data_IF_540893378850
#
_entry.id   IF_540893378850
#
_cell.length_a   1.000
_cell.length_b   1.000
_cell.length_c   1.000
_cell.angle_alpha   90.00
_cell.angle_beta   90.00
_cell.angle_gamma   90.00
#
_symmetry.space_group_name_H-M   'P 1'
#
loop_
_entity.id
_entity.type
_entity.pdbx_description
1 polymer ?
#
# COMPACT_ATOMS: atom_id res chain seq x y z
N UNK A 1 -20.69 -1.87 6.75
CA UNK A 1 -21.71 -3.42 5.78
C UNK A 1 -21.76 -2.46 4.30
N UNK A 2 -22.57 -1.21 4.55
CA UNK A 2 -22.52 -0.36 2.84
C UNK A 2 -21.30 -0.14 2.31
N UNK A 3 -20.22 0.49 3.00
CA UNK A 3 -19.15 0.69 2.58
C UNK A 3 -18.50 -0.68 2.09
N UNK A 4 -18.35 -2.01 2.48
CA UNK A 4 -18.20 -3.01 1.82
C UNK A 4 -18.69 -3.56 0.80
N UNK A 5 -20.28 -3.41 0.85
CA UNK A 5 -20.89 -3.79 -0.31
C UNK A 5 -20.70 -2.89 -1.70
N UNK A 6 -20.46 -1.63 -1.39
CA UNK A 6 -19.72 -1.13 -2.51
C UNK A 6 -18.82 -1.19 -3.07
N UNK A 7 -17.36 -1.46 -2.58
CA UNK A 7 -16.10 -2.44 -2.82
C UNK A 7 -16.23 -3.29 -2.98
N UNK A 8 -16.97 -4.37 -3.17
CA UNK A 8 -17.47 -5.57 -3.59
C UNK A 8 -18.12 -5.01 -5.07
N UNK A 9 -19.13 -4.58 -5.05
CA UNK A 9 -19.49 -4.25 -6.35
C UNK A 9 -18.93 -3.68 -7.27
N UNK A 10 -18.19 -2.65 -6.93
CA UNK A 10 -16.56 -2.06 -7.80
C UNK A 10 -15.90 -3.22 -8.19
N UNK A 11 -14.95 -3.65 -7.21
CA UNK A 11 -14.31 -4.64 -7.95
C UNK A 11 -15.59 -5.81 -8.91
N UNK A 12 -16.67 -6.26 -8.35
CA UNK A 12 -17.56 -7.29 -9.35
C UNK A 12 -17.47 -6.38 -11.03
N UNK A 13 -17.82 -5.25 -11.27
CA UNK A 13 -17.79 -4.38 -12.14
C UNK A 13 -16.90 -4.36 -13.14
N UNK A 14 -15.25 -4.18 -12.95
CA UNK A 14 -14.21 -4.67 -13.14
C UNK A 14 -14.15 -5.96 -13.53
N UNK A 15 -14.14 -6.67 -12.69
CA UNK A 15 -13.94 -8.16 -12.61
C UNK A 15 -14.79 -8.92 -14.00
N UNK A 16 -16.04 -8.55 -13.93
CA UNK A 16 -17.47 -9.62 -14.69
C UNK A 16 -17.33 -8.85 -16.07
N UNK A 17 -17.35 -7.46 -15.97
CA UNK A 17 -17.56 -6.86 -16.86
C UNK A 17 -16.74 -5.57 -18.08
N UNK A 18 -15.25 -5.85 -17.36
CA UNK A 18 -14.23 -5.30 -17.99
C UNK A 18 -14.05 -3.66 -17.91
N UNK A 19 -14.96 -3.17 -17.07
CA UNK A 19 -15.09 -1.82 -17.09
C UNK A 19 -13.95 -1.10 -16.29
N UNK A 20 -13.52 0.32 -16.97
CA UNK A 20 -12.41 0.88 -16.42
C UNK A 20 -12.76 1.15 -15.03
N UNK A 21 -11.61 1.39 -14.10
CA UNK A 21 -11.55 1.43 -12.61
C UNK A 21 -12.90 2.96 -12.66
N UNK A 22 -12.89 3.94 -13.67
CA UNK A 22 -13.19 5.03 -13.65
C UNK A 22 -14.68 5.12 -14.29
N UNK A 23 -15.00 4.27 -15.09
CA UNK A 23 -16.38 4.21 -15.19
C UNK A 23 -17.43 2.89 -14.11
N UNK A 24 -16.64 2.45 -13.40
CA UNK A 24 -16.69 1.23 -12.16
C UNK A 24 -17.18 2.38 -10.91
N UNK A 25 -16.06 3.13 -10.64
CA UNK A 25 -16.00 4.13 -9.55
C UNK A 25 -17.32 4.73 -10.05
N UNK A 26 -17.87 5.64 -10.88
CA UNK A 26 -18.84 6.86 -11.23
C UNK A 26 -20.13 6.02 -11.14
N UNK A 27 -19.66 4.34 -11.82
CA UNK A 27 -21.09 3.17 -11.14
C UNK A 27 -21.49 3.58 -10.43
N UNK A 28 -20.68 2.68 -9.51
CA UNK A 28 -21.32 2.41 -8.27
C UNK A 28 -21.24 3.60 -7.18
N UNK A 29 -20.63 4.66 -7.39
CA UNK A 29 -21.02 5.92 -6.72
C UNK A 29 -22.33 6.29 -6.91
N UNK A 30 -22.55 6.44 -8.11
CA UNK A 30 -23.86 6.25 -8.53
C UNK A 30 -25.43 5.94 -8.19
N UNK A 31 -24.90 4.74 -7.78
CA UNK A 31 -26.21 3.90 -7.46
C UNK A 31 -26.61 3.52 -5.80
N UNK A 32 -25.19 4.30 -5.24
CA UNK A 32 -24.88 3.70 -3.61
C UNK A 32 -24.82 5.38 -3.14
N UNK A 33 -25.03 5.82 -2.30
CA UNK A 33 -25.06 6.55 -1.14
C UNK A 33 -23.79 6.38 -0.23
N UNK A 34 -23.01 5.10 -0.18
CA UNK A 34 -21.52 4.98 0.23
C UNK A 34 -20.43 5.63 -0.93
N UNK A 35 -20.47 6.72 -0.12
CA UNK A 35 -19.15 7.07 -1.08
C UNK A 35 -17.62 6.41 -0.04
N UNK A 36 -17.19 5.49 -0.99
CA UNK A 36 -15.86 4.82 -0.56
C UNK A 36 -14.88 5.08 -0.92
N UNK A 37 -14.51 5.81 -0.45
CA UNK A 37 -13.08 6.85 -1.09
C UNK A 37 -12.35 6.19 -1.62
N UNK A 38 -11.81 6.72 -2.82
CA UNK A 38 -10.71 6.17 -3.87
C UNK A 38 -9.59 5.35 -3.73
N UNK A 39 -9.23 5.63 -2.07
CA UNK A 39 -7.96 4.79 -1.29
C UNK A 39 -8.69 3.60 -0.97
N UNK A 40 -9.49 3.55 -0.30
CA UNK A 40 -10.29 2.12 0.21
C UNK A 40 -10.21 1.31 -1.08
N UNK A 41 -10.58 1.68 -2.17
CA UNK A 41 -10.87 0.79 -3.47
C UNK A 41 -9.81 0.46 -4.08
N UNK A 42 -8.98 1.50 -3.73
CA UNK A 42 -7.15 1.08 -4.90
C UNK A 42 -6.66 -0.58 -3.51
N UNK A 43 -6.60 -0.25 -2.32
CA UNK A 43 -6.67 -0.85 -1.48
C UNK A 43 -6.95 -2.41 -1.45
N UNK A 44 -8.42 -2.07 -1.22
CA UNK A 44 -9.16 -3.67 -1.95
C UNK A 44 -8.66 -4.12 -3.31
N UNK A 45 -8.45 -3.81 -3.96
CA UNK A 45 -7.85 -3.62 -5.71
C UNK A 45 -6.66 -4.73 -5.58
N UNK A 46 -6.13 -4.42 -4.66
CA UNK A 46 -4.45 -4.41 -4.25
C UNK A 46 -3.64 -5.91 -3.91
N UNK A 47 -4.88 -5.39 -2.44
CA UNK A 47 -5.15 -6.82 -1.52
C UNK A 47 -5.84 -8.12 -2.88
N UNK A 48 -6.22 -8.30 -3.70
CA UNK A 48 -6.89 -8.93 -4.57
C UNK A 48 -5.67 -10.00 -5.61
N UNK A 49 -4.76 -8.57 -6.14
CA UNK A 49 -4.04 -9.06 -6.92
C UNK A 49 -3.32 -9.92 -6.12
N UNK A 50 -2.75 -9.41 -5.28
CA UNK A 50 -1.63 -10.15 -4.21
C UNK A 50 -2.42 -11.28 -3.75
N UNK A 51 -3.00 -11.37 -3.48
CA UNK A 51 -3.83 -13.29 -3.31
C UNK A 51 -3.28 -14.08 -4.60
N UNK A 52 -3.37 -13.19 -5.61
CA UNK A 52 -3.19 -14.87 -6.66
C UNK A 52 -1.97 -14.79 -7.07
N UNK A 53 -0.53 -13.70 -6.89
CA UNK A 53 0.54 -13.01 -7.31
C UNK A 53 1.38 -13.92 -6.40
N UNK A 54 1.24 -14.92 -5.47
CA UNK A 54 2.17 -15.43 -4.33
C UNK A 54 3.28 -14.55 -3.73
N UNK A 55 2.88 -13.23 -3.66
CA UNK A 55 3.71 -12.83 -3.08
C UNK A 55 5.19 -11.78 -3.55
N UNK A 56 5.21 -12.54 -5.00
CA UNK A 56 5.79 -11.93 -5.94
C UNK A 56 5.35 -10.67 -6.62
N UNK A 57 5.43 -8.89 -6.39
CA UNK A 57 4.95 -8.15 -6.97
C UNK A 57 6.31 -7.55 -7.17
N UNK A 58 6.65 -7.75 -8.57
CA UNK A 58 7.44 -7.04 -9.25
C UNK A 58 6.63 -5.94 -10.18
N UNK A 59 5.61 -5.80 -9.79
CA UNK A 59 4.69 -4.77 -10.62
C UNK A 59 5.49 -3.57 -10.42
N UNK A 60 4.85 -1.94 -11.42
CA UNK A 60 4.99 -1.34 -10.67
C UNK A 60 4.54 -0.60 -9.28
N UNK A 61 5.62 0.30 -8.54
CA UNK A 61 4.59 0.88 -7.54
C UNK A 61 3.58 1.32 -7.12
N UNK A 62 2.98 0.62 -6.48
CA UNK A 62 1.47 0.71 -5.36
C UNK A 62 1.05 1.74 -4.35
N UNK A 63 2.07 1.94 -3.73
CA UNK A 63 2.37 2.91 -2.62
C UNK A 63 3.06 4.10 -2.71
N UNK A 64 3.27 5.66 -2.39
CA UNK A 64 3.87 6.30 -2.19
C UNK A 64 4.34 6.34 -0.08
N UNK A 65 5.59 5.88 0.05
CA UNK A 65 5.63 5.90 1.43
C UNK A 65 6.35 6.72 1.55
N UNK A 66 5.93 7.58 2.80
CA UNK A 66 7.20 8.70 3.85
C UNK A 66 7.43 7.59 5.02
N UNK A 67 8.88 7.80 4.75
CA UNK A 67 9.78 7.19 5.98
C UNK A 67 9.97 8.62 6.78
N UNK A 68 9.66 8.29 7.82
CA UNK A 68 10.12 9.24 9.46
C UNK A 68 10.59 9.31 10.33
N UNK A 69 11.93 9.97 10.44
CA UNK A 69 12.49 9.66 11.36
C UNK A 69 13.02 11.43 12.67
N UNK A 70 12.68 11.47 13.51
CA UNK A 70 12.72 12.08 14.86
C UNK A 70 13.91 12.31 15.68
N UNK A 71 14.62 13.63 14.94
CA UNK A 71 15.98 14.02 15.33
C UNK A 71 15.80 15.41 15.99
N UNK A 72 17.30 15.86 16.53
CA UNK A 72 17.92 16.97 16.41
C UNK A 72 17.57 17.99 15.48
N UNK A 73 17.64 19.09 15.65
CA UNK A 73 17.49 19.47 14.24
C UNK A 73 19.56 20.34 13.61
N UNK A 74 19.35 19.99 12.28
CA UNK A 74 20.62 19.96 12.14
C UNK A 74 21.43 18.68 12.01
N UNK A 75 21.13 17.84 11.68
CA UNK A 75 20.90 16.15 11.65
C UNK A 75 21.11 16.34 9.97
N UNK A 76 21.89 15.46 9.60
CA UNK A 76 21.85 14.92 8.03
C UNK A 76 21.53 13.25 8.11
N UNK A 77 19.99 13.38 7.32
CA UNK A 77 19.39 11.84 7.74
C UNK A 77 19.38 11.70 6.32
N UNK A 78 19.50 10.58 6.01
CA UNK A 78 19.25 9.51 4.92
C UNK A 78 18.59 8.04 5.19
N UNK A 79 17.78 8.05 4.20
CA UNK A 79 16.97 6.59 4.06
C UNK A 79 17.65 5.68 3.46
N UNK A 80 18.34 4.84 3.58
CA UNK A 80 18.65 3.63 3.10
C UNK A 80 17.77 2.01 3.29
N UNK A 81 17.59 1.10 2.33
CA UNK A 81 17.02 0.17 2.31
C UNK A 81 17.00 -1.35 1.06
N UNK A 82 16.49 -1.94 1.18
CA UNK A 82 16.69 -2.80 -0.10
C UNK A 82 16.03 -2.35 -1.30
N UNK A 83 15.01 -1.55 -1.05
CA UNK A 83 14.30 -0.54 -2.32
C UNK A 83 15.52 0.49 -2.92
N UNK A 84 16.49 0.84 -2.63
CA UNK A 84 17.70 1.66 -2.75
C UNK A 84 18.80 1.13 -3.50
N UNK A 85 18.23 0.07 -4.60
CA UNK A 85 19.06 -0.79 -5.15
C UNK A 85 19.92 -1.44 -4.20
N UNK A 86 19.23 -2.06 -3.37
CA UNK A 86 19.91 -3.13 -2.99
C UNK A 86 21.25 -2.27 -1.68
N UNK A 87 20.96 -1.67 -1.01
CA UNK A 87 21.14 -1.07 -0.06
C UNK A 87 22.88 0.27 -1.00
N UNK A 88 22.63 0.48 -1.71
CA UNK A 88 23.36 0.92 -2.54
C UNK A 88 23.94 2.62 -2.70
N UNK A 89 21.96 3.27 -2.78
CA UNK A 89 22.00 4.64 -3.00
C UNK A 89 20.75 4.81 -2.09
N UNK A 90 21.86 5.59 -0.56
CA UNK A 90 20.53 6.43 -0.07
C UNK A 90 19.92 7.59 -0.04
N UNK A 91 18.39 7.60 0.14
CA UNK A 91 17.95 8.33 0.48
C UNK A 91 18.02 9.50 0.72
N UNK A 92 18.18 11.40 0.61
CA UNK A 92 18.08 11.95 1.45
C UNK A 92 17.05 12.39 2.21
N UNK A 93 16.97 12.42 3.71
CA UNK A 93 15.36 12.99 4.51
C UNK A 93 15.48 14.44 4.06
N UNK A 94 14.27 15.54 3.89
CA UNK A 94 14.16 16.61 3.87
C UNK A 94 13.61 16.84 5.66
N UNK A 95 14.39 17.89 5.96
CA UNK A 95 14.02 18.50 7.23
C UNK A 95 12.50 18.98 7.02
N UNK A 96 11.58 18.19 7.79
CA UNK A 96 10.04 19.69 8.06
C UNK A 96 9.85 20.59 8.98
N UNK A 97 11.47 20.91 9.81
CA UNK A 97 10.99 21.66 10.98
C UNK A 97 11.05 21.08 12.42
N UNK A 98 11.11 21.78 13.41
CA UNK A 98 11.20 20.88 14.38
C UNK A 98 12.48 19.80 14.53
N UNK A 99 11.90 18.53 15.29
CA UNK A 99 12.50 17.28 15.31
C UNK A 99 12.42 16.45 13.84
N UNK A 100 11.85 16.77 12.73
CA UNK A 100 11.16 15.61 11.48
C UNK A 100 11.73 15.69 10.47
N UNK A 101 12.42 14.91 10.16
CA UNK A 101 13.08 14.64 9.24
C UNK A 101 11.76 13.72 7.99
N UNK A 102 11.68 13.93 6.76
CA UNK A 102 11.16 13.06 5.56
C UNK A 102 11.83 12.50 4.82
N UNK A 103 11.85 11.34 4.33
CA UNK A 103 12.27 10.31 2.56
C UNK A 103 10.81 9.98 2.54
N UNK A 104 10.17 10.63 0.86
CA UNK A 104 9.28 9.67 0.26
C UNK A 104 10.06 9.12 -0.80
N UNK A 105 9.52 7.70 -0.57
CA UNK A 105 9.74 6.60 -1.88
C UNK A 105 8.66 5.72 -2.33
N UNK A 106 8.67 5.56 -3.54
CA UNK A 106 7.33 4.67 -3.95
C UNK A 106 7.57 2.97 -3.88
N UNK A 107 6.83 2.19 -3.57
CA UNK A 107 6.82 1.01 -3.19
C UNK A 107 5.70 0.32 -3.71
N UNK A 108 6.40 -0.93 -4.13
CA UNK A 108 5.09 -2.08 -4.85
C UNK A 108 4.78 -2.80 -3.16
N UNK A 109 3.70 -3.63 -3.00
CA UNK A 109 3.15 -4.42 -2.14
C UNK A 109 4.45 -5.59 -1.59
N UNK A 110 5.32 -5.32 -0.31
CA UNK A 110 6.13 -6.65 -0.06
C UNK A 110 6.57 -6.33 1.54
N UNK A 111 7.00 -6.82 1.95
CA UNK A 111 8.15 -6.39 3.41
C UNK A 111 9.50 -5.83 2.84
N UNK A 112 9.67 -4.98 3.04
CA UNK A 112 11.10 -4.21 3.11
C UNK A 112 11.97 -3.83 4.40
N UNK A 113 13.20 -3.96 3.98
CA UNK A 113 14.08 -3.68 5.61
C UNK A 113 14.54 -2.63 4.80
N UNK A 114 15.10 -1.90 6.04
CA UNK A 114 15.75 -0.60 5.72
C UNK A 114 16.49 -0.15 7.19
N UNK A 115 17.02 0.70 7.08
CA UNK A 115 17.56 1.56 7.95
C UNK A 115 17.85 3.11 7.79
N UNK A 116 18.33 3.82 8.95
CA UNK A 116 18.48 5.68 8.55
C UNK A 116 20.30 5.67 8.94
N UNK A 117 20.82 6.41 7.93
CA UNK A 117 21.81 6.98 8.12
C UNK A 117 21.87 8.16 8.96
N UNK A 118 22.04 8.40 9.66
CA UNK A 118 22.70 10.13 10.59
C UNK A 118 23.36 10.69 11.14
N UNK A 119 24.40 11.03 10.20
CA UNK A 119 25.37 11.42 10.48
C UNK A 119 26.38 11.07 10.15
N UNK A 120 25.86 9.95 8.95
CA UNK A 120 26.89 9.04 8.61
C UNK A 120 27.02 7.31 10.12
N UNK A 121 25.85 7.35 10.34
CA UNK A 121 25.84 6.13 11.61
C UNK A 121 24.63 5.40 11.28
N UNK A 122 24.66 4.29 11.23
CA UNK A 122 23.82 3.15 10.52
C UNK A 122 22.52 3.26 12.56
N UNK A 123 21.74 3.51 12.03
CA UNK A 123 20.50 3.81 13.45
C UNK A 123 19.02 3.29 12.68
N UNK A 124 18.58 2.64 13.50
CA UNK A 124 17.14 2.13 13.54
C UNK A 124 16.45 3.05 14.17
N UNK A 125 15.09 2.87 13.41
CA UNK A 125 14.40 3.87 14.28
C UNK A 125 13.67 3.41 15.49
N UNK A 126 13.39 3.59 16.22
CA UNK A 126 13.11 2.79 17.96
C UNK A 126 11.67 3.28 18.19
N UNK A 127 10.88 3.27 17.28
CA UNK A 127 9.48 3.38 16.92
C UNK A 127 8.83 2.35 15.91
N UNK A 128 10.05 2.31 14.86
CA UNK A 128 9.53 1.42 14.14
C UNK A 128 9.59 -0.23 14.48
N UNK A 129 8.89 -1.41 13.63
CA UNK A 129 9.34 -2.72 14.03
C UNK A 129 10.38 -3.21 13.31
N UNK A 130 11.07 -4.07 14.36
CA UNK A 130 12.83 -4.51 13.45
C UNK A 130 12.51 -5.70 13.22
N UNK A 131 13.69 -6.52 12.87
CA UNK A 131 14.05 -8.20 12.61
C UNK A 131 15.33 -7.99 12.64
N UNK A 132 15.54 -9.39 12.91
CA UNK A 132 17.34 -9.78 12.49
C UNK A 132 17.25 -10.15 11.52
N UNK A 133 18.56 -10.44 10.24
CA UNK A 133 19.11 -11.02 9.26
C UNK A 133 19.77 -12.10 9.56
N UNK A 134 20.09 -12.90 8.97
CA UNK A 134 20.46 -14.36 9.23
C UNK A 134 22.06 -14.11 9.39
N UNK A 135 22.78 -12.45 9.25
CA UNK A 135 24.05 -12.09 9.97
C UNK A 135 24.32 -11.48 10.76
N UNK A 136 22.95 -11.64 12.06
CA UNK A 136 22.65 -11.02 13.11
C UNK A 136 22.95 -9.33 12.89
N UNK A 137 22.41 -8.65 11.90
CA UNK A 137 22.31 -7.45 11.60
C UNK A 137 20.35 -7.19 11.96
N UNK A 138 20.45 -6.35 12.72
CA UNK A 138 18.90 -5.73 12.93
C UNK A 138 18.58 -4.22 12.27
N UNK A 139 17.40 -4.52 11.52
CA UNK A 139 17.02 -3.42 10.44
C UNK A 139 15.49 -3.32 10.56
N UNK A 140 15.01 -2.00 10.55
CA UNK A 140 13.81 -1.82 10.56
C UNK A 140 12.94 -2.02 9.74
N UNK A 141 11.59 -3.09 9.47
CA UNK A 141 10.96 -3.73 8.59
C UNK A 141 9.19 -3.01 8.38
N UNK A 142 9.50 -2.77 6.96
CA UNK A 142 8.14 -2.17 6.62
C UNK A 142 7.08 -2.98 6.03
N UNK A 143 6.16 -3.67 6.26
CA UNK A 143 5.17 -4.59 5.32
C UNK A 143 4.08 -3.36 4.78
N UNK A 144 4.37 -3.15 3.13
CA UNK A 144 3.55 -2.71 2.38
C UNK A 144 2.46 -3.61 1.54
N UNK A 145 0.95 -3.16 2.12
CA UNK A 145 -0.61 -3.46 1.53
C UNK A 145 -0.80 -5.20 2.25
N UNK A 146 0.11 -5.43 3.84
CA UNK A 146 -0.60 -6.46 4.54
C UNK A 146 -2.14 -5.79 4.68
N UNK A 147 -2.98 -7.05 4.70
CA UNK A 147 -4.39 -7.29 4.42
C UNK A 147 -5.21 -6.00 5.01
N UNK A 148 -6.36 -5.60 4.44
CA UNK A 148 -7.01 -4.62 4.61
C UNK A 148 -8.04 -5.47 5.87
N UNK A 149 -8.17 -4.95 7.54
CA UNK A 149 -8.56 -6.35 8.36
C UNK A 149 -10.15 -5.17 7.62
N UNK A 150 -10.70 -6.16 7.68
CA UNK A 150 -12.46 -5.80 7.42
C UNK A 150 -13.06 -5.04 8.19
N UNK A 151 -12.46 -5.24 9.66
CA UNK A 151 -12.75 -4.32 10.77
C UNK A 151 -12.36 -3.45 10.67
N UNK A 152 -13.02 -1.88 10.95
CA UNK A 152 -12.17 -1.13 10.92
C UNK A 152 -11.25 -1.07 13.10
N UNK A 153 -10.15 -2.03 12.55
CA UNK A 153 -10.01 -2.12 13.71
C UNK A 153 -9.15 -1.03 14.47
N UNK A 154 -9.74 -0.60 15.44
CA UNK A 154 -8.74 0.14 16.43
C UNK A 154 -8.00 -0.89 17.12
N UNK A 155 -7.25 -1.55 16.41
CA UNK A 155 -6.09 -1.85 16.66
C UNK A 155 -4.98 -1.59 15.03
N UNK A 156 -4.57 -0.12 16.09
CA UNK A 156 -2.95 0.60 15.37
C UNK A 156 -2.09 -1.00 15.23
N UNK A 157 -1.73 -1.37 14.10
CA UNK A 157 -0.28 -2.45 13.88
C UNK A 157 0.71 -1.09 14.76
N UNK A 158 1.17 -1.30 15.94
CA UNK A 158 2.51 -1.18 16.38
C UNK A 158 2.70 0.66 15.97
N UNK A 159 1.59 1.80 15.76
CA UNK A 159 2.34 3.09 15.42
C UNK A 159 3.56 3.28 14.21
N UNK A 160 3.75 3.05 12.86
CA UNK A 160 4.41 2.70 12.89
C UNK A 160 4.67 4.39 12.11
N UNK A 161 5.60 5.06 12.39
CA UNK A 161 5.66 6.94 12.36
C UNK A 161 5.68 7.21 10.80
N UNK A 162 6.35 6.07 10.01
CA UNK A 162 5.69 5.69 8.75
C UNK A 162 4.23 5.81 8.15
N UNK A 163 4.17 6.68 6.75
CA UNK A 163 2.66 7.26 6.14
C UNK A 163 2.75 6.37 5.37
N UNK A 164 2.03 5.73 4.87
CA UNK A 164 1.63 4.93 3.59
C UNK A 164 0.42 5.42 2.72
N UNK A 165 0.39 5.73 1.55
CA UNK A 165 -0.21 6.06 1.00
C UNK A 165 -0.92 5.23 -0.58
N UNK A 166 -1.65 4.57 -0.77
CA UNK A 166 -2.45 4.30 -1.92
C UNK A 166 -1.51 5.19 -3.14
N UNK A 167 -0.82 4.64 -4.62
CA UNK A 167 -0.73 5.61 -5.95
C UNK A 167 -2.06 5.67 -6.88
N UNK A 168 -2.46 6.82 -6.69
CA UNK A 168 -3.55 6.98 -7.60
C UNK A 168 -3.38 6.77 -8.97
N UNK A 169 -3.66 5.78 -9.83
CA UNK A 169 -2.97 5.68 -11.35
C UNK A 169 -4.11 4.35 -11.81
N UNK A 170 -4.66 5.01 -13.17
CA UNK A 170 -5.35 3.82 -13.89
C UNK A 170 -3.89 2.04 -13.52
N UNK A 171 -4.92 1.23 -13.22
CA UNK A 171 -3.83 -0.42 -13.55
C UNK A 171 -3.46 -0.41 -14.81
N UNK A 172 -2.66 -1.18 -15.02
CA UNK A 172 -2.23 -1.73 -15.93
C UNK A 172 -2.78 -3.13 -16.38
N UNK A 173 -2.63 -3.33 -17.88
CA UNK A 173 -2.83 -4.46 -18.48
C UNK A 173 -2.80 -5.84 -17.46
N UNK A 174 -1.52 -5.91 -17.04
CA UNK A 174 -1.33 -7.23 -16.48
C UNK A 174 -1.93 -6.98 -15.44
N UNK A 175 -2.15 -5.70 -14.47
CA UNK A 175 -2.63 -5.92 -13.15
C UNK A 175 -4.88 -6.09 -12.94
N UNK A 176 -5.03 -5.52 -14.44
CA UNK A 176 -6.01 -5.75 -14.89
C UNK A 176 -6.35 -7.62 -15.08
N UNK A 177 -5.54 -8.00 -15.65
CA UNK A 177 -5.69 -9.37 -16.21
C UNK A 177 -5.39 -9.98 -14.61
N UNK A 178 -4.29 -9.75 -13.86
CA UNK A 178 -4.21 -10.49 -12.19
C UNK A 178 -5.64 -10.47 -11.21
N UNK A 179 -6.37 -8.82 -11.62
CA UNK A 179 -7.16 -8.16 -10.94
C UNK A 179 -8.47 -9.73 -11.37
N UNK A 180 -8.75 -9.79 -12.74
CA UNK A 180 -9.42 -10.63 -13.05
C UNK A 180 -9.66 -12.37 -13.13
N UNK A 181 -8.01 -12.89 -12.81
CA UNK A 181 -7.68 -14.08 -12.36
C UNK A 181 -8.25 -13.91 -10.54
N UNK A 182 -7.91 -12.77 -10.15
CA UNK A 182 -8.34 -12.99 -8.55
C UNK A 182 -9.81 -13.61 -8.22
N UNK A 183 -10.46 -12.47 -8.87
CA UNK A 183 -12.19 -12.65 -9.07
C UNK A 183 -12.40 -14.11 -9.47
N UNK A 184 -12.03 -14.86 -10.61
CA UNK A 184 -12.28 -15.92 -10.48
C UNK A 184 -11.65 -17.03 -9.92
N UNK A 185 -10.87 -16.72 -9.06
CA UNK A 185 -10.48 -17.33 -7.75
C UNK A 185 -11.19 -17.03 -5.87
N UNK A 186 -11.89 -16.06 -5.73
CA UNK A 186 -12.49 -15.84 -4.55
C UNK A 186 -14.28 -15.62 -5.39
N UNK A 187 -14.46 -16.65 -5.05
CA UNK A 187 -16.48 -16.94 -5.31
C UNK A 187 -16.98 -15.93 -4.62
N UNK A 188 -17.01 -14.82 -4.74
CA UNK A 188 -17.74 -13.15 -4.43
C UNK A 188 -19.33 -13.89 -4.19
N UNK A 189 -19.84 -13.84 -3.14
CA UNK A 189 -20.98 -14.22 -2.57
C UNK A 189 -21.77 -12.88 -2.86
N UNK A 190 -23.10 -12.82 -4.11
CA UNK A 190 -23.02 -11.39 -5.06
C UNK A 190 -23.84 -10.66 -4.03
N UNK A 191 -23.02 -9.28 -4.27
CA UNK A 191 -24.42 -7.93 -4.00
C UNK A 191 -25.15 -8.08 -5.12
N UNK A 192 -26.80 -7.94 -4.64
CA UNK A 192 -27.92 -8.68 -5.83
C UNK A 192 -28.17 -7.60 -6.97
N UNK A 193 -27.56 -6.84 -7.55
CA UNK A 193 -27.50 -5.76 -8.75
C UNK A 193 -27.30 -6.82 -9.48
N UNK A 194 -28.26 -6.86 -10.18
CA UNK A 194 -28.69 -7.54 -11.49
C UNK A 194 -28.37 -6.29 -12.67
N UNK A 195 -26.94 -6.95 -12.85
CA UNK A 195 -26.86 -6.05 -14.24
C UNK A 195 -27.54 -6.00 -15.39
N UNK A 196 -28.43 -5.51 -15.68
CA UNK A 196 -29.14 -4.93 -16.95
C UNK A 196 -28.29 -3.90 -17.69
N UNK A 197 -27.35 -3.74 -18.32
CA UNK A 197 -26.68 -3.33 -19.75
C UNK A 197 -28.23 -2.69 -20.78
N UNK A 198 -27.97 -1.15 -20.47
CA UNK A 198 -28.97 -0.66 -21.48
C UNK A 198 -27.93 -0.03 -22.28
#
# INVERSE_FOLDING_TARGET
>A
MVQQVCIRCFNLLILRYGISFERAYNYVSGLHTCRPHRAAIAWSTWDLIAMVENSKHEGPATHAVTFVWNAHEGENVELIGDFTRNWKEPVKAIHKGGPRYEAEVRLAQRKYYYTFIVNGDWRQSPTSPTESDDRGNVNNILEVGDVASVTPSIQHPKKDVNIVKVIDRPLTKNEQFMLAKAARCVEFSVCPITLTLK
#
